data_IF_162655810728
#
_entry.id   IF_162655810728
#
_cell.length_a   1.000
_cell.length_b   1.000
_cell.length_c   1.000
_cell.angle_alpha   90.00
_cell.angle_beta   90.00
_cell.angle_gamma   90.00
#
_symmetry.space_group_name_H-M   'P 1'
#
loop_
_entity.id
_entity.type
_entity.pdbx_description
1 polymer ?
#
# COMPACT_ATOMS: atom_id res chain seq x y z
N UNK A 1 8.67 11.15 -2.32
CA UNK A 1 8.71 10.62 -4.21
C UNK A 1 7.55 9.56 -4.50
N UNK A 2 6.90 10.14 -5.17
CA UNK A 2 5.41 9.32 -5.24
C UNK A 2 5.69 8.48 -6.94
N UNK A 3 5.21 7.21 -6.37
CA UNK A 3 5.47 6.30 -7.49
C UNK A 3 4.39 5.95 -8.11
N UNK A 4 3.83 6.61 -9.93
CA UNK A 4 2.53 5.95 -10.01
C UNK A 4 2.92 5.01 -11.01
N UNK A 5 2.77 3.50 -10.97
CA UNK A 5 2.20 2.69 -11.94
C UNK A 5 1.78 3.64 -13.70
N UNK A 6 1.67 3.23 -14.97
CA UNK A 6 1.34 3.54 -15.82
C UNK A 6 -0.53 2.79 -15.92
N UNK A 7 -0.74 1.87 -15.08
CA UNK A 7 -1.99 1.44 -14.89
C UNK A 7 -2.49 2.03 -13.50
N UNK A 8 -3.08 3.28 -12.88
CA UNK A 8 -3.30 3.51 -11.52
C UNK A 8 -3.35 2.99 -10.54
N UNK A 9 -2.59 1.91 -10.22
CA UNK A 9 -2.18 1.55 -8.49
C UNK A 9 -1.15 2.74 -8.33
N UNK A 10 -1.50 3.32 -7.09
CA UNK A 10 -0.89 3.98 -5.92
C UNK A 10 -0.53 3.38 -5.36
N UNK A 11 0.91 3.81 -4.92
CA UNK A 11 1.57 3.19 -3.73
C UNK A 11 2.15 4.67 -3.68
N UNK A 12 2.01 4.87 -2.00
CA UNK A 12 2.60 5.81 -1.24
C UNK A 12 4.01 5.60 -0.56
N UNK A 13 4.90 6.32 -0.87
CA UNK A 13 6.36 5.94 0.64
C UNK A 13 6.32 7.30 1.50
N UNK A 14 6.91 7.63 2.33
CA UNK A 14 7.21 8.24 2.80
C UNK A 14 8.31 7.95 4.03
N UNK A 15 9.28 8.31 3.76
CA UNK A 15 10.68 7.59 4.41
C UNK A 15 10.70 6.14 4.59
N UNK A 16 10.51 5.30 5.94
CA UNK A 16 10.85 3.92 6.13
C UNK A 16 9.39 3.15 5.37
N UNK A 17 8.35 4.10 5.48
CA UNK A 17 7.06 3.70 5.33
C UNK A 17 6.72 3.68 3.91
N UNK A 18 6.39 2.33 3.57
CA UNK A 18 5.28 2.04 1.78
C UNK A 18 3.74 1.44 2.41
N UNK A 19 2.94 2.38 1.83
CA UNK A 19 1.39 1.89 1.74
C UNK A 19 1.10 1.72 0.41
N UNK A 20 0.01 0.53 0.26
CA UNK A 20 -0.21 0.33 -0.95
C UNK A 20 -2.23 0.14 -0.40
N UNK A 21 -3.08 1.14 -0.90
CA UNK A 21 -4.63 0.77 -0.18
C UNK A 21 -5.06 0.03 -0.90
N UNK A 22 -4.40 -0.96 -2.20
CA UNK A 22 -5.01 -1.63 -3.28
C UNK A 22 -4.38 -3.26 -2.91
N UNK A 23 -5.20 -4.19 -2.61
CA UNK A 23 -4.30 -5.86 -2.41
C UNK A 23 -4.46 -6.00 -4.38
N UNK A 24 -3.48 -6.17 -4.57
CA UNK A 24 -3.31 -6.51 -6.05
C UNK A 24 -1.73 -6.96 -6.54
N UNK A 25 -0.95 -8.06 -6.95
CA UNK A 25 0.37 -7.70 -7.63
C UNK A 25 -0.20 -6.89 -9.21
N UNK A 26 0.82 -5.21 -8.81
CA UNK A 26 0.66 -4.71 -9.78
C UNK A 26 1.51 -4.97 -11.11
N UNK A 27 1.78 -6.29 -11.50
CA UNK A 27 2.49 -7.00 -12.89
C UNK A 27 2.78 -8.35 -12.51
N UNK A 28 3.14 -8.89 -10.97
CA UNK A 28 4.18 -10.49 -11.24
C UNK A 28 3.44 -11.86 -10.74
N UNK A 29 2.09 -11.56 -10.24
CA UNK A 29 1.93 -13.07 -9.87
C UNK A 29 0.20 -12.83 -9.77
N UNK A 30 -0.55 -13.97 -10.58
CA UNK A 30 -1.57 -14.54 -10.49
C UNK A 30 -2.33 -15.31 -9.12
N UNK A 31 -3.12 -14.48 -8.35
CA UNK A 31 -4.49 -13.12 -8.83
C UNK A 31 -4.26 -11.77 -8.85
N UNK A 32 -4.15 -11.42 -9.99
CA UNK A 32 -4.31 -9.53 -10.07
C UNK A 32 -5.04 -8.70 -9.52
N UNK A 33 -6.11 -9.76 -8.37
CA UNK A 33 -7.06 -8.73 -7.40
C UNK A 33 -7.23 -10.19 -6.71
N UNK A 34 -6.72 -10.06 -5.31
CA UNK A 34 -7.25 -11.01 -4.29
C UNK A 34 -8.12 -10.43 -2.96
N UNK A 35 -9.92 -10.99 -3.48
CA UNK A 35 -10.55 -10.54 -2.81
C UNK A 35 -10.41 -10.66 -1.38
N UNK A 36 -10.41 -9.76 -0.38
CA UNK A 36 -9.71 -9.39 1.11
C UNK A 36 -10.85 -10.18 1.76
N UNK A 37 -11.75 -10.61 1.38
CA UNK A 37 -13.41 -11.14 1.67
C UNK A 37 -13.10 -12.85 1.63
N UNK A 38 -12.78 -13.28 0.90
CA UNK A 38 -12.38 -14.37 0.80
C UNK A 38 -10.74 -15.50 1.30
N UNK A 39 -9.87 -14.36 1.38
CA UNK A 39 -8.38 -15.23 1.81
C UNK A 39 -7.89 -14.19 3.42
N UNK A 40 -9.15 -13.60 3.54
CA UNK A 40 -9.29 -12.74 4.88
C UNK A 40 -8.00 -11.74 5.36
N UNK A 41 -7.76 -10.91 5.78
CA UNK A 41 -6.95 -9.73 5.92
C UNK A 41 -6.77 -8.51 5.81
N UNK A 42 -6.30 -7.44 6.13
CA UNK A 42 -6.56 -5.80 6.08
C UNK A 42 -6.57 -5.80 4.27
N UNK A 43 -7.62 -4.57 4.22
CA UNK A 43 -7.86 -4.26 2.87
C UNK A 43 -7.38 -3.30 1.93
N UNK A 44 -5.70 -3.12 2.52
CA UNK A 44 -4.30 -3.07 1.99
C UNK A 44 -3.25 -3.85 2.89
N UNK A 45 -1.58 -2.89 2.03
CA UNK A 45 -0.69 -3.10 2.66
C UNK A 45 -0.08 -2.06 2.88
N UNK A 46 0.77 -2.29 4.78
CA UNK A 46 1.97 -1.14 4.76
C UNK A 46 2.71 -2.25 5.31
N UNK A 47 4.13 -1.59 4.93
CA UNK A 47 5.46 -2.08 5.24
C UNK A 47 6.52 -1.23 5.66
N UNK A 48 7.05 -1.18 6.27
CA UNK A 48 8.54 -0.66 6.86
C UNK A 48 9.70 -0.84 6.20
N UNK A 49 10.29 -0.53 5.03
CA UNK A 49 11.06 -1.05 4.01
C UNK A 49 12.91 -0.59 5.10
N UNK A 50 12.55 0.06 5.80
CA UNK A 50 13.75 0.43 7.24
C UNK A 50 14.29 -1.15 7.39
N UNK A 51 12.86 -1.89 8.17
CA UNK A 51 13.45 -2.98 9.20
C UNK A 51 12.26 -4.33 8.39
N UNK A 52 12.01 -3.95 7.62
CA UNK A 52 11.63 -5.12 6.02
C UNK A 52 11.69 -4.87 4.89
N UNK A 53 12.48 -4.92 4.02
CA UNK A 53 12.92 -4.46 3.28
C UNK A 53 12.11 -5.43 1.98
N UNK A 54 12.30 -6.52 2.13
CA UNK A 54 11.40 -7.48 1.48
C UNK A 54 10.31 -7.90 1.45
N UNK A 55 9.40 -7.21 2.37
CA UNK A 55 7.89 -6.61 2.23
C UNK A 55 7.17 -7.97 2.95
N UNK A 56 7.90 -8.82 3.85
CA UNK A 56 7.73 -9.78 4.44
C UNK A 56 6.13 -9.34 5.26
N UNK A 57 6.52 -8.72 6.00
CA UNK A 57 5.30 -8.12 7.16
C UNK A 57 4.60 -7.70 6.82
N UNK A 58 2.88 -7.49 6.72
CA UNK A 58 1.98 -6.01 6.41
C UNK A 58 1.40 -5.87 7.73
N UNK A 59 1.53 -4.82 7.95
CA UNK A 59 1.93 -3.78 9.24
C UNK A 59 0.32 -3.44 9.48
N UNK A 60 -0.41 -3.28 8.74
CA UNK A 60 -1.31 -2.20 8.00
C UNK A 60 -2.40 -2.41 9.52
N UNK A 61 -2.61 -3.79 9.83
CA UNK A 61 -3.67 -3.33 11.40
C UNK A 61 -2.66 -3.40 12.32
N UNK A 62 -1.38 -3.36 12.34
CA UNK A 62 -0.35 -3.13 13.87
C UNK A 62 -0.14 -0.99 13.54
N UNK A 63 -0.48 -0.44 12.72
CA UNK A 63 -0.06 0.63 12.49
C UNK A 63 -0.97 1.36 11.94
N UNK A 64 -1.87 1.99 12.75
CA UNK A 64 -3.41 2.40 11.45
C UNK A 64 -3.54 3.54 11.76
N UNK A 65 -2.58 4.41 12.91
CA UNK A 65 -2.21 5.64 12.39
C UNK A 65 -1.71 5.81 11.41
N UNK A 66 0.11 5.22 10.58
CA UNK A 66 0.64 5.08 9.41
C UNK A 66 -0.28 5.30 8.33
N UNK A 67 -1.00 4.03 8.41
CA UNK A 67 -2.23 3.86 7.44
C UNK A 67 -2.93 5.50 7.24
N UNK A 68 -3.52 5.67 8.45
CA UNK A 68 -4.20 7.25 8.07
C UNK A 68 -3.81 8.19 7.83
N UNK A 69 -2.38 8.87 7.80
CA UNK A 69 -1.19 9.47 7.53
C UNK A 69 -1.07 9.39 5.87
N UNK A 70 -0.76 8.39 5.74
CA UNK A 70 -0.44 7.91 4.64
C UNK A 70 -1.18 8.16 3.21
N UNK A 71 -2.70 7.50 4.00
CA UNK A 71 -3.78 7.73 3.65
C UNK A 71 -4.31 9.33 2.73
N UNK A 72 -4.34 9.99 4.13
CA UNK A 72 -4.73 11.48 3.57
C UNK A 72 -3.44 11.86 2.12
N UNK A 73 -2.61 11.77 2.65
CA UNK A 73 -1.19 12.59 1.90
C UNK A 73 -1.63 11.67 0.72
N UNK A 74 -2.22 10.62 0.13
CA UNK A 74 -1.97 10.11 -0.92
C UNK A 74 -3.52 11.07 -1.65
N UNK A 75 -4.59 10.90 -0.88
CA UNK A 75 -5.93 11.72 -1.15
C UNK A 75 -5.44 13.09 -1.45
N UNK A 76 -4.66 14.05 -0.51
CA UNK A 76 -3.91 15.31 -1.21
C UNK A 76 -3.54 15.48 -2.23
N UNK A 77 -2.30 14.40 -2.75
CA UNK A 77 -1.96 14.00 -3.88
C UNK A 77 -2.47 14.44 -4.82
N UNK A 78 -3.49 13.49 -4.99
CA UNK A 78 -4.29 12.74 -5.76
C UNK A 78 -5.34 14.45 -6.16
N UNK A 79 -5.84 15.19 -5.18
CA UNK A 79 -6.92 16.19 -5.31
C UNK A 79 -5.67 17.30 -6.25
N UNK A 80 -4.45 16.99 -6.10
CA UNK A 80 -3.29 18.18 -6.64
C UNK A 80 -3.37 17.69 -8.09
N UNK A 81 -3.63 16.67 -8.66
CA UNK A 81 -3.65 16.33 -10.04
C UNK A 81 -4.52 16.34 -10.93
#
# INVERSE_FOLDING_TARGET
AVHHSLWGMFAIRKGPWKMIPQRGSGGFTRPREIDPTKEGGPPGQLYNLQSDPSETKNLWDAHPEIVAQLTNLLNDIRAEQ
#
